data_IF_496472794020
#
_entry.id   IF_496472794020
#
_cell.length_a   1.000
_cell.length_b   1.000
_cell.length_c   1.000
_cell.angle_alpha   90.00
_cell.angle_beta   90.00
_cell.angle_gamma   90.00
#
_symmetry.space_group_name_H-M   'P 1'
#
loop_
_entity.id
_entity.type
_entity.pdbx_description
1 polymer ?
#
# COMPACT_ATOMS: atom_id res chain seq x y z
N UNK A 1 12.06 -20.28 1.77
CA UNK A 1 11.55 -18.76 2.32
C UNK A 1 11.75 -18.83 4.23
N UNK A 2 12.03 -17.70 4.39
CA UNK A 2 12.90 -17.19 5.83
C UNK A 2 12.07 -16.25 6.48
N UNK A 3 11.31 -15.20 5.85
CA UNK A 3 10.54 -14.52 6.08
C UNK A 3 8.55 -14.69 6.21
N UNK A 4 7.93 -14.09 7.48
CA UNK A 4 6.44 -14.70 7.32
C UNK A 4 5.82 -13.23 6.26
N UNK A 5 4.61 -13.92 5.47
CA UNK A 5 4.16 -13.22 4.99
C UNK A 5 2.88 -13.02 5.51
N UNK A 6 1.65 -11.93 4.72
CA UNK A 6 0.59 -11.95 5.19
C UNK A 6 -0.20 -12.52 5.57
N UNK A 7 -0.18 -13.95 4.74
CA UNK A 7 -0.56 -15.39 5.04
C UNK A 7 -0.66 -16.07 6.15
N UNK A 8 0.59 -15.59 6.60
CA UNK A 8 1.20 -16.29 8.18
C UNK A 8 0.59 -15.64 9.17
N UNK A 9 -0.27 -14.83 9.24
CA UNK A 9 -0.56 -13.77 10.28
C UNK A 9 -2.24 -13.31 10.22
N UNK A 10 -2.80 -13.57 11.59
CA UNK A 10 -4.39 -12.90 12.39
C UNK A 10 -4.33 -11.69 12.53
N UNK A 11 -4.62 -10.88 11.74
CA UNK A 11 -4.91 -9.22 11.58
C UNK A 11 -5.74 -8.88 12.39
N UNK A 12 -6.73 -9.88 12.54
CA UNK A 12 -8.67 -9.30 12.70
C UNK A 12 -8.68 -8.42 13.79
N UNK A 13 -8.67 -7.72 14.22
CA UNK A 13 -8.96 -6.50 15.56
C UNK A 13 -7.75 -5.73 15.95
N UNK A 14 -6.71 -6.10 15.24
CA UNK A 14 -5.11 -5.24 15.03
C UNK A 14 -5.22 -4.10 14.01
N UNK A 15 -4.42 -2.97 14.84
CA UNK A 15 -3.90 -2.09 13.72
C UNK A 15 -2.93 -2.64 12.97
N UNK A 16 -2.48 -2.26 12.24
CA UNK A 16 -1.45 -2.90 11.42
C UNK A 16 -0.39 -1.68 10.26
N UNK A 17 0.56 -1.47 10.45
CA UNK A 17 1.33 -0.73 9.62
C UNK A 17 1.86 -1.13 8.45
N UNK A 18 1.42 -0.76 7.42
CA UNK A 18 1.52 -1.41 6.09
C UNK A 18 2.22 -0.14 5.37
N UNK A 19 3.51 -0.70 5.00
CA UNK A 19 4.47 0.23 3.67
C UNK A 19 3.98 0.07 2.24
N UNK A 20 3.35 1.12 1.46
CA UNK A 20 2.71 1.07 0.57
C UNK A 20 3.32 1.86 -0.41
N UNK A 21 3.71 1.37 -1.84
CA UNK A 21 3.85 2.40 -3.02
C UNK A 21 2.95 3.46 -3.42
N UNK A 22 2.55 4.80 -2.64
CA UNK A 22 1.67 5.62 -3.39
C UNK A 22 2.03 6.54 -4.41
N UNK A 23 3.65 6.31 -4.70
CA UNK A 23 4.15 7.15 -5.92
C UNK A 23 3.50 7.13 -7.32
N UNK A 24 2.27 8.44 -7.48
CA UNK A 24 1.92 8.27 -8.49
C UNK A 24 1.97 9.69 -9.29
N UNK A 25 1.88 9.70 -10.85
CA UNK A 25 1.76 10.88 -11.34
C UNK A 25 0.57 11.62 -10.99
N UNK A 26 0.99 13.28 -10.84
CA UNK A 26 -0.06 14.00 -10.49
C UNK A 26 0.12 15.08 -11.56
N UNK A 27 -1.11 16.23 -12.13
CA UNK A 27 -1.23 17.10 -12.79
C UNK A 27 -0.47 18.19 -11.89
N UNK A 28 -0.35 19.65 -13.17
CA UNK A 28 -0.68 20.89 -12.32
C UNK A 28 -1.29 20.95 -11.51
N UNK A 29 -2.29 20.65 -11.15
CA UNK A 29 -3.55 21.16 -10.44
C UNK A 29 -3.60 19.67 -8.80
N UNK A 30 -2.60 19.43 -8.88
CA UNK A 30 -1.89 18.02 -8.06
C UNK A 30 -2.90 16.78 -8.52
N UNK A 31 -3.95 16.77 -9.25
CA UNK A 31 -4.65 15.79 -9.27
C UNK A 31 -3.98 14.48 -9.70
N UNK A 32 -4.70 13.10 -9.45
CA UNK A 32 -3.88 12.14 -9.72
C UNK A 32 -4.14 12.08 -11.46
N UNK A 33 -3.52 11.24 -12.34
CA UNK A 33 -3.54 11.29 -13.87
C UNK A 33 -3.55 9.88 -14.00
N UNK A 34 -2.92 8.60 -12.72
CA UNK A 34 -2.90 7.85 -12.91
C UNK A 34 -3.00 6.86 -11.28
N UNK A 35 -3.92 5.69 -11.49
CA UNK A 35 -4.12 5.34 -10.28
C UNK A 35 -3.32 3.63 -9.95
N UNK A 36 -2.78 3.39 -11.27
CA UNK A 36 -2.10 2.15 -11.36
C UNK A 36 -1.42 1.21 -9.92
N UNK A 37 -0.85 2.41 -8.89
CA UNK A 37 -0.11 2.08 -7.66
C UNK A 37 -0.78 2.21 -6.45
N UNK A 38 -2.03 2.07 -6.71
CA UNK A 38 -3.39 2.13 -5.45
C UNK A 38 -4.25 1.07 -5.57
#
# INVERSE_FOLDING_TARGET
MARLTIDDLNVKGKRVLVRVDFNVPLDDNQKITSDFRI
#
